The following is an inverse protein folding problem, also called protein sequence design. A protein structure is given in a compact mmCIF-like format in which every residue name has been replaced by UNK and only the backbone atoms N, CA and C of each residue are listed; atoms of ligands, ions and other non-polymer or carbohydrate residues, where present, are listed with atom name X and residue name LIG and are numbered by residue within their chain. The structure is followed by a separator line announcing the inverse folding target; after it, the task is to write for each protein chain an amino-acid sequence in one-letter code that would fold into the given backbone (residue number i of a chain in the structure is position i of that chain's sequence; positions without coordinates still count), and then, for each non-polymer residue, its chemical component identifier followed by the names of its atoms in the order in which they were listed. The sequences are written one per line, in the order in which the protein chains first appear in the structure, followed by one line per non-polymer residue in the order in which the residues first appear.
data_IF_839859376199
#
_entry.id   IF_839859376199
#
_cell.length_a   1.000
_cell.length_b   1.000
_cell.length_c   1.000
_cell.angle_alpha   90.00
_cell.angle_beta   90.00
_cell.angle_gamma   90.00
#
_symmetry.space_group_name_H-M   'P 1'
#
loop_
_entity.id
_entity.type
_entity.pdbx_description
1 polymer ?
#
# COMPACT_ATOMS: atom_id res chain seq x y z
N UNK A 1 5.57 5.58 9.10
CA UNK A 1 5.37 6.54 10.12
C UNK A 1 4.68 7.86 10.37
N UNK A 2 3.79 8.29 9.51
CA UNK A 2 2.85 9.35 9.57
C UNK A 2 1.18 8.49 9.89
N UNK A 3 1.07 7.86 9.93
CA UNK A 3 -0.22 6.73 9.94
C UNK A 3 -0.14 5.84 11.02
N UNK A 4 -1.43 6.20 11.64
CA UNK A 4 -1.56 5.67 12.87
C UNK A 4 -2.03 4.04 12.53
N UNK A 5 -1.33 3.00 12.48
CA UNK A 5 -2.03 1.68 12.55
C UNK A 5 -2.96 1.19 13.81
N UNK A 6 -3.50 2.14 14.62
CA UNK A 6 -4.62 1.14 15.51
C UNK A 6 -6.25 2.31 14.95
N UNK A 7 -5.84 3.06 15.03
CA UNK A 7 -6.98 3.98 14.31
C UNK A 7 -7.32 3.95 12.73
N UNK A 8 -6.50 3.31 12.14
CA UNK A 8 -6.12 3.86 10.55
C UNK A 8 -6.45 4.97 10.13
N UNK A 9 -5.87 5.82 10.20
CA UNK A 9 -6.09 7.38 9.56
C UNK A 9 -4.21 7.65 9.60
N UNK A 10 -4.27 9.09 8.72
CA UNK A 10 -2.99 10.16 9.32
C UNK A 10 -3.58 10.33 10.70
N UNK A 11 -1.93 10.54 11.04
CA UNK A 11 -2.07 11.06 12.48
C UNK A 11 -1.92 12.54 13.04
N UNK A 12 -2.86 13.14 13.49
CA UNK A 12 -2.77 14.71 13.14
C UNK A 12 -1.75 15.00 13.89
N UNK A 13 -1.14 14.51 14.90
CA UNK A 13 0.10 14.80 16.02
C UNK A 13 1.30 15.02 15.20
N UNK A 14 1.74 13.49 14.30
CA UNK A 14 2.85 13.65 13.32
C UNK A 14 2.90 14.18 12.08
N UNK A 15 1.68 14.16 11.81
CA UNK A 15 2.04 15.64 10.52
C UNK A 15 2.13 17.12 11.63
N UNK A 16 1.55 17.45 12.18
CA UNK A 16 2.13 18.59 12.84
C UNK A 16 3.54 18.74 13.52
N UNK A 17 3.96 17.54 13.85
CA UNK A 17 5.41 17.99 14.33
C UNK A 17 6.47 17.68 13.27
N UNK A 18 5.85 17.07 12.36
CA UNK A 18 6.64 16.91 10.71
C UNK A 18 6.03 18.19 9.76
N UNK A 19 5.32 18.88 10.51
CA UNK A 19 5.08 19.99 8.93
C UNK A 19 4.35 19.85 7.88
N UNK A 20 3.97 18.66 8.15
CA UNK A 20 3.07 17.93 6.75
C UNK A 20 1.74 18.97 6.13
N UNK A 21 1.19 19.30 5.30
CA UNK A 21 -0.02 19.68 5.15
C UNK A 21 -1.22 18.47 4.81
N UNK A 22 -1.93 18.41 5.15
CA UNK A 22 -2.98 17.08 5.51
C UNK A 22 -3.89 17.05 4.21
N UNK A 23 -3.58 18.13 3.39
CA UNK A 23 -4.20 18.21 1.93
C UNK A 23 -3.30 17.71 0.87
N UNK A 24 -1.81 16.95 1.07
CA UNK A 24 -1.43 16.79 0.44
C UNK A 24 -1.19 14.93 0.33
N UNK A 25 -1.66 14.42 1.28
CA UNK A 25 -1.95 13.14 1.59
C UNK A 25 -3.24 12.78 0.70
N UNK A 26 -2.84 11.26 0.23
CA UNK A 26 -4.47 10.38 0.04
C UNK A 26 -4.96 9.90 0.75
N UNK A 27 -5.62 9.45 0.19
CA UNK A 27 -6.74 8.41 0.59
C UNK A 27 -6.17 6.99 1.07
N UNK A 28 -6.09 7.03 2.63
CA UNK A 28 -5.84 5.44 2.56
C UNK A 28 -7.24 4.59 2.38
N UNK A 29 -6.90 3.19 1.58
CA UNK A 29 -7.59 1.97 0.85
C UNK A 29 -7.52 0.62 1.52
N UNK A 30 -7.80 -0.23 1.28
CA UNK A 30 -7.75 -1.81 1.53
C UNK A 30 -6.40 -1.84 0.20
N UNK A 31 -5.60 -3.32 0.24
CA UNK A 31 -4.72 -3.61 -0.75
C UNK A 31 -5.35 -4.19 -1.58
N UNK A 32 -6.89 -4.71 -1.56
CA UNK A 32 -7.41 -5.71 -2.85
C UNK A 32 -8.88 -4.85 -2.86
N UNK A 33 -8.87 -3.58 -3.59
CA UNK A 33 -10.49 -3.42 -4.25
C UNK A 33 -10.30 -2.13 -5.32
N UNK A 34 -11.11 -2.06 -6.40
CA UNK A 34 -11.63 -1.72 -7.00
C UNK A 34 -11.41 0.22 -7.16
N UNK A 35 -9.62 0.57 -7.15
CA UNK A 35 -9.36 1.89 -6.98
C UNK A 35 -10.03 3.37 -7.82
N UNK A 36 -10.02 2.48 -9.13
CA UNK A 36 -10.22 3.50 -10.29
C UNK A 36 -9.88 2.43 -11.35
N UNK A 37 -10.50 3.05 -12.92
CA UNK A 37 -9.86 2.43 -14.21
C UNK A 37 -8.67 3.47 -14.85
N UNK A 38 -8.11 2.50 -15.85
CA UNK A 38 -7.02 3.45 -16.59
C UNK A 38 -7.72 3.86 -17.72
N UNK A 39 -7.08 4.87 -18.37
CA UNK A 39 -7.84 5.90 -18.71
C UNK A 39 -7.63 4.97 -20.32
N UNK A 40 -8.48 4.61 -20.88
CA UNK A 40 -8.36 3.51 -22.27
C UNK A 40 -7.20 4.09 -23.66
N UNK A 41 -6.47 4.73 -23.70
CA UNK A 41 -5.46 5.27 -24.57
C UNK A 41 -3.94 4.60 -23.89
N UNK A 42 -4.12 4.50 -22.67
CA UNK A 42 -3.08 3.58 -22.05
C UNK A 42 -2.93 2.05 -22.46
N UNK A 43 -4.33 1.62 -22.46
CA UNK A 43 -4.22 0.16 -22.40
C UNK A 43 -4.83 0.08 -23.99
N UNK A 44 -4.56 0.37 -24.76
CA UNK A 44 -5.20 -0.41 -26.04
C UNK A 44 -6.86 0.19 -26.48
N UNK A 45 -7.37 1.28 -25.56
CA UNK A 45 -8.92 1.26 -25.71
C UNK A 45 -9.25 0.63 -24.57
N UNK A 46 -8.91 0.40 -23.62
CA UNK A 46 -9.13 -0.70 -22.75
C UNK A 46 -9.46 0.17 -21.22
N UNK A 47 -10.61 0.29 -20.51
CA UNK A 47 -10.10 0.77 -19.02
C UNK A 47 -10.09 -0.51 -18.09
N UNK A 48 -8.35 -0.77 -17.76
CA UNK A 48 -8.57 -1.52 -16.96
C UNK A 48 -8.76 -1.38 -15.67
N UNK A 49 -9.35 -1.91 -14.27
CA UNK A 49 -9.37 -1.79 -13.36
C UNK A 49 -8.05 -1.94 -12.44
N UNK A 50 -7.69 -0.97 -12.13
CA UNK A 50 -6.60 -0.85 -10.93
C UNK A 50 -7.47 -1.32 -9.65
N UNK A 51 -6.88 -3.01 -8.92
CA UNK A 51 -7.43 -3.39 -7.79
C UNK A 51 -6.35 -3.85 -7.01
N UNK A 52 -5.41 -4.04 -7.10
CA UNK A 52 -4.16 -4.23 -6.10
C UNK A 52 -3.24 -2.98 -5.71
N UNK A 53 -3.01 -3.09 -4.63
CA UNK A 53 -1.69 -2.34 -3.91
C UNK A 53 -1.78 -2.42 -3.07
N UNK A 54 0.16 -2.62 -2.94
CA UNK A 54 0.47 -3.07 -1.53
C UNK A 54 2.28 -2.84 -2.02
N UNK A 55 2.93 -2.69 -0.56
CA UNK A 55 4.49 -2.22 -0.40
C UNK A 55 4.53 -4.12 -1.02
N UNK A 56 6.00 -3.63 -1.76
CA UNK A 56 6.81 -5.32 -2.21
C UNK A 56 6.93 -6.46 -0.91
N UNK A 57 6.95 -5.79 -0.02
CA UNK A 57 7.70 -7.06 0.97
C UNK A 57 6.21 -7.15 1.32
N UNK A 58 5.16 -6.77 1.62
CA UNK A 58 3.97 -7.00 2.17
C UNK A 58 3.51 -8.08 0.92
N UNK A 59 3.46 -7.64 -0.32
CA UNK A 59 3.00 -7.99 -1.71
C UNK A 59 3.78 -9.61 -1.94
N UNK A 60 5.34 -9.58 -1.69
CA UNK A 60 5.95 -11.03 -1.52
C UNK A 60 5.33 -11.49 -0.33
N UNK A 61 5.15 -11.35 0.80
CA UNK A 61 4.45 -12.23 1.97
C UNK A 61 2.95 -12.64 1.34
N UNK A 62 2.32 -11.78 0.61
CA UNK A 62 1.28 -12.40 0.46
C UNK A 62 1.10 -13.68 -0.87
N UNK A 63 2.03 -13.31 -1.77
CA UNK A 63 2.37 -13.92 -2.97
C UNK A 63 3.16 -15.08 -2.25
N UNK A 64 3.61 -15.14 -1.13
CA UNK A 64 4.57 -16.84 -0.26
C UNK A 64 3.29 -17.43 0.31
N UNK A 65 1.92 -16.97 0.25
CA UNK A 65 0.68 -17.43 0.98
C UNK A 65 0.87 -17.65 3.06
N UNK A 66 1.40 -16.53 3.13
CA UNK A 66 1.90 -16.47 4.57
C UNK A 66 0.85 -16.20 5.12
N UNK A 67 0.00 -16.38 5.24
CA UNK A 67 -1.69 -16.14 6.14
C UNK A 67 -1.79 -16.37 7.38
N UNK A 68 -1.23 -17.24 7.49
CA UNK A 68 -0.96 -17.93 9.27
C UNK A 68 0.11 -17.14 9.99
N UNK A 69 -0.32 -17.00 11.43
CA UNK A 69 0.38 -16.11 12.40
C UNK A 69 1.73 -17.17 12.56
N UNK A 70 2.97 -16.12 12.60
CA UNK A 70 4.12 -17.36 13.22
C UNK A 70 4.75 -17.68 11.57
N UNK A 71 3.89 -17.39 10.34
CA UNK A 71 4.32 -17.62 8.98
C UNK A 71 5.63 -16.51 8.51
N UNK A 72 6.82 -16.92 8.36
CA UNK A 72 7.94 -15.23 8.13
C UNK A 72 8.25 -16.23 6.30
N UNK A 73 8.64 -14.90 5.55
CA UNK A 73 9.31 -15.34 4.72
C UNK A 73 10.73 -14.07 4.45
N UNK A 74 11.79 -14.19 3.38
CA UNK A 74 12.39 -13.14 3.47
C UNK A 74 12.62 -12.92 2.23
N UNK A 75 13.01 -11.89 1.77
CA UNK A 75 12.96 -11.46 0.30
C UNK A 75 15.06 -10.86 0.04
N UNK A 76 15.32 -11.79 -0.92
CA UNK A 76 17.18 -11.43 -1.05
C UNK A 76 16.76 -10.28 -2.69
N UNK A 77 17.54 -9.18 -2.51
CA UNK A 77 17.83 -8.39 -3.22
C UNK A 77 18.98 -7.58 -3.17
N UNK A 78 18.94 -6.26 -3.47
CA UNK A 78 20.25 -5.08 -3.26
C UNK A 78 19.80 -5.72 -1.59
N UNK A 79 19.08 -5.50 -0.93
CA UNK A 79 18.80 -5.28 0.78
C UNK A 79 18.10 -6.81 0.85
N UNK A 80 18.00 -7.36 2.27
CA UNK A 80 17.19 -8.31 2.60
C UNK A 80 15.70 -8.10 3.60
N UNK A 81 15.03 -8.55 3.65
CA UNK A 81 13.67 -7.68 4.05
C UNK A 81 12.92 -9.05 4.53
N UNK A 82 13.00 -9.07 6.13
CA UNK A 82 12.24 -11.00 6.75
C UNK A 82 11.04 -9.83 7.60
#
# INVERSE_FOLDING_TARGET
LMYNIYDLSWDEELLDMLTIPKSMLPEVRSSSEVYGHTVDFHFFGQNIPIAGVAGDQQAALFGQACYGEGMAKNTYGTGCFM
#
